data_IF_583272898666
#
_entry.id   IF_583272898666
#
_cell.length_a   1.000
_cell.length_b   1.000
_cell.length_c   1.000
_cell.angle_alpha   90.00
_cell.angle_beta   90.00
_cell.angle_gamma   90.00
#
_symmetry.space_group_name_H-M   'P 1'
#
loop_
_entity.id
_entity.type
_entity.pdbx_description
1 polymer ?
#
# COMPACT_ATOMS: atom_id res chain seq x y z
N UNK A 1 -6.19 9.05 50.59
CA UNK A 1 -6.66 9.63 49.13
C UNK A 1 -8.15 8.81 48.80
N UNK A 2 -8.86 8.78 47.55
CA UNK A 2 -9.74 8.29 46.77
C UNK A 2 -9.68 7.83 45.54
N UNK A 3 -9.99 6.40 45.43
CA UNK A 3 -9.77 5.64 44.14
C UNK A 3 -10.24 6.46 43.03
N UNK A 4 -10.07 6.88 41.72
CA UNK A 4 -10.98 7.60 40.62
C UNK A 4 -11.21 6.60 39.90
N UNK A 5 -10.99 5.45 40.16
CA UNK A 5 -12.23 4.43 39.31
C UNK A 5 -13.50 3.93 40.06
N UNK A 6 -13.44 3.99 41.72
CA UNK A 6 -14.68 3.30 42.20
C UNK A 6 -15.01 4.09 43.15
N UNK A 7 -14.65 5.51 43.68
CA UNK A 7 -14.56 6.39 44.68
C UNK A 7 -14.03 5.59 46.26
N UNK A 8 -13.53 4.72 46.22
CA UNK A 8 -13.35 3.97 47.48
C UNK A 8 -12.00 4.98 48.33
N UNK A 9 -12.55 4.86 49.92
CA UNK A 9 -10.80 5.75 50.33
C UNK A 9 -9.41 4.47 50.23
N UNK A 10 -8.98 4.76 49.88
CA UNK A 10 -7.47 4.36 49.92
C UNK A 10 -6.33 4.73 50.47
N UNK A 11 -5.07 3.73 50.85
CA UNK A 11 -4.42 4.22 51.81
C UNK A 11 -2.94 4.52 51.72
N UNK A 12 -2.56 5.44 52.02
CA UNK A 12 -1.33 6.34 50.99
C UNK A 12 -0.16 5.35 50.21
N UNK A 13 -0.12 4.11 50.94
CA UNK A 13 1.03 3.19 50.88
C UNK A 13 0.70 2.31 49.84
N UNK A 14 -0.77 2.41 49.43
CA UNK A 14 -1.35 0.97 48.44
C UNK A 14 -1.46 0.98 47.07
N UNK A 15 -0.59 0.23 46.48
CA UNK A 15 -0.36 0.24 45.14
C UNK A 15 -1.55 0.23 44.55
N UNK A 16 -2.45 -0.67 45.01
CA UNK A 16 -3.86 -1.03 44.36
C UNK A 16 -5.25 -0.95 44.89
N UNK A 17 -6.22 -0.41 44.59
CA UNK A 17 -7.03 -0.07 45.26
C UNK A 17 -7.78 -1.38 46.01
N UNK A 18 -8.17 -1.75 46.76
CA UNK A 18 -8.35 -3.26 47.26
C UNK A 18 -9.81 -3.81 46.52
N UNK A 19 -10.89 -2.92 46.77
CA UNK A 19 -12.08 -3.31 46.31
C UNK A 19 -12.24 -3.43 44.78
N UNK A 20 -11.24 -2.36 43.89
CA UNK A 20 -11.51 -2.67 42.40
C UNK A 20 -10.90 -3.11 41.67
N UNK A 21 -9.71 -3.42 42.77
CA UNK A 21 -7.89 -3.95 41.70
C UNK A 21 -7.69 -2.61 40.57
N UNK A 22 -8.01 -1.01 40.91
CA UNK A 22 -7.46 -0.27 40.31
C UNK A 22 -6.05 0.28 40.33
N UNK A 23 -5.10 0.37 39.92
CA UNK A 23 -3.77 0.54 40.29
C UNK A 23 -3.39 2.27 40.81
N UNK A 24 -2.89 2.69 41.73
CA UNK A 24 -2.82 3.82 42.65
C UNK A 24 -1.54 4.54 41.89
N UNK A 25 -2.07 5.42 41.30
CA UNK A 25 -0.39 6.26 40.56
C UNK A 25 0.10 6.95 41.63
N UNK A 26 1.25 6.75 42.73
CA UNK A 26 1.57 8.27 43.39
C UNK A 26 2.15 8.22 42.38
N UNK A 27 2.30 10.30 42.38
CA UNK A 27 2.71 10.99 41.98
C UNK A 27 3.79 11.85 42.22
N UNK A 28 4.86 11.26 42.20
CA UNK A 28 6.35 11.56 42.53
C UNK A 28 7.48 11.64 41.37
N UNK A 29 7.62 13.06 41.00
CA UNK A 29 8.23 13.41 39.39
C UNK A 29 9.59 12.92 39.24
N UNK A 30 9.31 12.40 37.78
CA UNK A 30 10.46 12.82 36.73
C UNK A 30 9.87 11.98 35.75
N UNK A 31 9.45 12.58 34.68
CA UNK A 31 9.29 12.08 32.96
C UNK A 31 10.13 11.48 32.44
N UNK A 32 10.31 9.98 32.18
CA UNK A 32 10.48 9.25 31.80
C UNK A 32 9.30 8.52 30.85
N UNK A 33 9.21 8.31 29.90
CA UNK A 33 8.02 7.69 29.49
C UNK A 33 8.35 5.85 29.61
N UNK A 34 8.16 5.51 30.48
CA UNK A 34 8.26 3.91 30.24
C UNK A 34 6.83 3.48 29.07
N UNK A 35 7.53 3.02 27.79
CA UNK A 35 6.20 2.19 27.10
C UNK A 35 5.85 0.79 27.82
N UNK A 36 4.99 0.48 28.36
CA UNK A 36 4.34 -0.64 28.75
C UNK A 36 4.16 -1.75 27.51
N UNK A 37 4.50 -2.69 27.30
CA UNK A 37 4.36 -3.32 25.89
C UNK A 37 2.64 -3.86 25.99
N UNK A 38 1.63 -3.43 26.85
CA UNK A 38 0.26 -3.58 26.73
C UNK A 38 -0.48 -3.15 25.86
N UNK A 39 0.26 -1.70 25.46
CA UNK A 39 -1.11 -0.88 24.49
C UNK A 39 -0.54 -0.86 23.13
N UNK A 40 0.79 -1.19 22.69
CA UNK A 40 0.83 -1.23 21.75
C UNK A 40 -0.10 -2.78 20.96
N UNK A 41 -0.44 -3.69 21.81
CA UNK A 41 -0.86 -4.98 21.14
C UNK A 41 -2.23 -4.52 20.56
N UNK A 42 -3.21 -3.42 21.27
CA UNK A 42 -4.72 -2.83 21.33
C UNK A 42 -4.46 -2.23 19.73
N UNK A 43 -3.38 -1.40 19.54
CA UNK A 43 -3.52 -0.76 18.32
C UNK A 43 -3.27 -1.00 17.07
N UNK A 44 -3.32 -2.41 17.13
CA UNK A 44 -2.83 -3.27 15.68
C UNK A 44 -3.90 -3.59 14.97
N UNK A 45 -5.07 -3.51 15.84
CA UNK A 45 -6.36 -4.55 15.46
C UNK A 45 -7.34 -2.78 14.85
N UNK A 46 -7.61 -3.06 13.54
CA UNK A 46 -8.39 -1.89 12.63
C UNK A 46 -7.37 -1.23 11.86
N UNK A 47 -8.53 -0.24 10.72
CA UNK A 47 -7.76 0.14 9.93
C UNK A 47 -7.29 1.52 10.35
N UNK A 48 -5.68 2.27 10.44
CA UNK A 48 -5.03 2.75 10.71
C UNK A 48 -5.99 4.30 10.20
N UNK A 49 -5.94 5.40 11.01
CA UNK A 49 -5.71 6.72 10.64
C UNK A 49 -4.90 7.40 9.59
N UNK A 50 -3.69 7.04 9.55
CA UNK A 50 -2.51 7.57 9.33
C UNK A 50 -2.80 8.01 7.41
N UNK A 51 -3.47 7.64 6.55
CA UNK A 51 -3.87 7.56 5.36
C UNK A 51 -4.08 9.17 5.41
N UNK A 52 -4.73 9.84 6.01
CA UNK A 52 -4.73 11.17 6.05
C UNK A 52 -3.80 12.40 6.95
N UNK A 53 -2.63 11.62 7.56
CA UNK A 53 -1.59 11.97 7.87
C UNK A 53 -0.72 13.05 6.85
N UNK A 54 -0.38 14.53 7.10
CA UNK A 54 0.03 15.31 6.11
C UNK A 54 1.18 14.92 5.60
N UNK A 55 1.80 13.61 6.20
CA UNK A 55 3.39 13.55 5.92
C UNK A 55 2.95 12.41 4.98
N UNK A 56 1.61 11.55 5.13
CA UNK A 56 1.67 10.83 3.59
C UNK A 56 0.93 11.20 2.24
N UNK A 57 0.09 12.89 2.77
CA UNK A 57 -0.23 13.54 1.73
C UNK A 57 0.50 13.84 0.89
N UNK A 58 1.21 14.86 1.44
CA UNK A 58 2.71 14.79 0.99
C UNK A 58 3.59 13.65 0.11
N UNK A 59 3.53 13.23 0.47
CA UNK A 59 4.25 11.52 -0.17
C UNK A 59 3.74 11.70 -1.67
N UNK A 60 2.19 11.57 -0.82
CA UNK A 60 1.42 11.05 -2.09
C UNK A 60 1.26 12.36 -3.16
N UNK A 61 1.18 13.31 -3.00
CA UNK A 61 1.50 14.67 -3.98
C UNK A 61 2.35 14.43 -4.99
N UNK A 62 3.87 14.13 -4.03
CA UNK A 62 5.34 14.26 -4.83
C UNK A 62 4.96 12.93 -5.74
N UNK A 63 4.81 11.89 -5.11
CA UNK A 63 4.47 10.72 -5.79
C UNK A 63 3.96 11.02 -7.92
N UNK A 64 2.65 11.44 -7.14
CA UNK A 64 1.95 12.14 -8.08
C UNK A 64 2.44 13.27 -9.01
N UNK A 65 3.14 14.54 -8.49
CA UNK A 65 4.09 15.28 -9.58
C UNK A 65 5.01 15.05 -10.07
N UNK A 66 5.93 13.38 -9.87
CA UNK A 66 6.69 12.95 -10.36
C UNK A 66 6.27 12.68 -11.29
N UNK A 67 5.02 11.31 -11.22
CA UNK A 67 4.86 10.81 -12.37
C UNK A 67 4.05 11.42 -13.54
N UNK A 68 3.19 12.82 -12.92
CA UNK A 68 2.84 13.39 -13.97
C UNK A 68 4.03 14.02 -14.95
N UNK A 69 5.21 14.43 -13.96
CA UNK A 69 6.28 14.42 -15.06
C UNK A 69 6.91 13.70 -15.88
N UNK A 70 6.95 12.67 -15.29
CA UNK A 70 7.03 11.76 -16.20
C UNK A 70 6.39 11.16 -17.82
N UNK A 71 4.88 11.29 -16.84
CA UNK A 71 3.83 11.44 -17.83
C UNK A 71 4.22 12.12 -19.64
N UNK A 72 4.26 13.39 -19.46
CA UNK A 72 4.68 14.09 -20.27
C UNK A 72 6.13 14.14 -20.86
N UNK A 73 7.30 13.44 -20.72
CA UNK A 73 8.06 13.49 -21.16
C UNK A 73 7.99 11.92 -22.01
N UNK A 74 7.35 11.05 -21.62
CA UNK A 74 6.59 10.02 -22.54
C UNK A 74 5.82 10.47 -23.26
N UNK A 75 4.96 11.69 -23.86
CA UNK A 75 4.37 12.43 -24.59
C UNK A 75 5.17 12.25 -25.79
N UNK A 76 5.79 13.78 -25.33
CA UNK A 76 6.53 14.62 -25.89
C UNK A 76 7.57 13.81 -26.48
N UNK A 77 8.44 12.66 -25.85
CA UNK A 77 9.90 12.23 -26.48
C UNK A 77 9.38 11.90 -28.06
N UNK A 78 8.32 10.73 -28.45
CA UNK A 78 7.98 9.88 -29.74
C UNK A 78 7.58 11.44 -30.63
N UNK A 79 6.70 12.63 -29.75
CA UNK A 79 6.26 13.86 -30.92
C UNK A 79 7.59 14.44 -31.23
N UNK A 80 8.49 14.18 -30.85
CA UNK A 80 9.15 15.09 -31.12
C UNK A 80 10.70 14.36 -31.94
N UNK A 81 10.93 13.61 -31.24
CA UNK A 81 12.21 12.19 -32.00
C UNK A 81 11.70 11.89 -32.82
N UNK A 82 10.71 11.32 -33.02
CA UNK A 82 10.45 10.64 -34.45
C UNK A 82 10.38 11.39 -35.86
N UNK A 83 9.80 13.14 -35.52
CA UNK A 83 10.11 13.47 -36.79
C UNK A 83 11.57 14.00 -37.01
N UNK A 84 12.56 14.49 -35.81
CA UNK A 84 13.64 14.70 -36.44
C UNK A 84 14.74 13.46 -36.32
N UNK A 85 14.36 12.46 -36.51
CA UNK A 85 14.58 11.01 -37.29
C UNK A 85 14.16 10.75 -37.96
N UNK A 86 13.11 11.35 -38.75
CA UNK A 86 12.69 11.11 -40.22
C UNK A 86 13.17 12.58 -40.76
N UNK A 87 13.92 13.14 -40.17
CA UNK A 87 14.67 14.69 -41.15
C UNK A 87 16.31 13.78 -41.09
N UNK A 88 16.81 13.14 -40.06
CA UNK A 88 17.91 13.09 -40.21
C UNK A 88 18.48 11.41 -40.91
N UNK A 89 17.27 10.82 -41.06
CA UNK A 89 17.69 9.09 -41.16
C UNK A 89 16.85 8.68 -42.64
N UNK A 90 17.84 8.81 -43.58
CA UNK A 90 17.27 8.15 -45.66
C UNK A 90 16.54 7.24 -45.76
N UNK A 91 16.44 6.56 -44.57
CA UNK A 91 15.64 5.17 -44.80
C UNK A 91 14.24 5.72 -43.83
N UNK A 92 13.22 6.67 -43.28
CA UNK A 92 12.86 6.54 -42.51
C UNK A 92 11.83 7.86 -43.09
N UNK A 93 11.00 7.82 -43.86
CA UNK A 93 10.37 8.83 -44.46
C UNK A 93 10.20 9.62 -43.23
N UNK A 94 9.80 11.53 -43.47
CA UNK A 94 9.22 12.62 -42.27
C UNK A 94 7.90 12.15 -41.76
N UNK A 95 6.96 11.91 -43.54
CA UNK A 95 5.27 11.41 -43.21
C UNK A 95 5.33 10.28 -42.18
N UNK A 96 6.12 9.22 -42.21
CA UNK A 96 6.06 7.92 -41.37
C UNK A 96 6.01 8.34 -40.21
N UNK A 97 7.49 8.94 -40.13
CA UNK A 97 7.90 9.08 -38.49
C UNK A 97 6.85 10.38 -37.70
N UNK A 98 6.27 11.11 -38.70
CA UNK A 98 5.13 11.87 -37.97
C UNK A 98 3.97 10.81 -37.49
N UNK A 99 3.44 9.98 -38.17
CA UNK A 99 2.21 9.19 -38.09
C UNK A 99 2.78 8.56 -36.96
N UNK A 100 3.94 7.62 -36.96
CA UNK A 100 4.15 6.86 -35.87
C UNK A 100 4.32 7.25 -34.40
N UNK A 101 5.07 8.71 -34.45
CA UNK A 101 5.44 9.06 -33.63
C UNK A 101 4.08 10.01 -32.65
N UNK A 102 3.36 9.77 -33.65
CA UNK A 102 1.76 11.08 -33.11
C UNK A 102 0.65 9.41 -32.34
N UNK A 103 1.05 8.17 -33.28
CA UNK A 103 0.02 6.97 -32.58
C UNK A 103 0.50 6.77 -31.12
N UNK A 104 2.26 6.69 -31.46
CA UNK A 104 2.70 6.38 -29.78
C UNK A 104 2.27 7.14 -28.88
N UNK A 105 2.54 8.60 -28.67
CA UNK A 105 2.01 9.75 -27.89
C UNK A 105 0.42 9.73 -27.37
N UNK A 106 -0.05 9.42 -28.26
CA UNK A 106 -1.77 9.25 -28.45
C UNK A 106 -1.83 8.30 -27.06
N UNK A 107 -1.26 6.99 -27.62
CA UNK A 107 -1.81 5.80 -26.55
C UNK A 107 -1.00 5.75 -25.19
N UNK A 108 -0.03 6.53 -25.04
CA UNK A 108 0.35 7.11 -24.34
C UNK A 108 -0.09 8.11 -23.35
N UNK A 109 -0.05 9.01 -23.83
CA UNK A 109 -1.58 9.87 -23.22
C UNK A 109 -2.75 9.60 -22.41
N UNK A 110 -3.52 8.64 -23.33
CA UNK A 110 -4.47 7.77 -23.14
C UNK A 110 -4.20 6.73 -21.81
N UNK A 111 -3.23 6.00 -22.03
CA UNK A 111 -2.89 5.32 -21.10
C UNK A 111 -2.58 6.11 -19.32
N UNK A 112 -1.98 6.83 -19.55
CA UNK A 112 -1.49 7.95 -18.67
C UNK A 112 -2.72 8.78 -17.83
N UNK A 113 -3.87 9.43 -18.95
CA UNK A 113 -5.07 9.60 -18.29
C UNK A 113 -5.83 8.55 -17.29
N UNK A 114 -6.22 7.39 -18.46
CA UNK A 114 -6.61 6.32 -17.53
C UNK A 114 -5.99 5.88 -15.56
N UNK A 115 -4.80 6.12 -15.66
CA UNK A 115 -3.84 5.82 -14.78
C UNK A 115 -4.47 6.68 -13.33
N UNK A 116 -4.55 8.26 -14.33
CA UNK A 116 -4.45 9.22 -12.99
C UNK A 116 -5.85 9.02 -12.38
N UNK A 117 -7.00 8.75 -13.87
CA UNK A 117 -8.16 8.32 -12.93
C UNK A 117 -8.39 7.37 -12.05
N UNK A 118 -7.96 6.24 -12.26
CA UNK A 118 -7.75 5.20 -11.68
C UNK A 118 -7.17 5.28 -10.03
N UNK A 119 -6.12 6.24 -9.89
CA UNK A 119 -5.48 7.20 -8.57
C UNK A 119 -6.81 7.63 -7.66
N UNK A 120 -7.31 8.33 -8.41
CA UNK A 120 -8.35 9.47 -8.09
C UNK A 120 -10.09 8.23 -7.54
N UNK A 121 -9.67 6.64 -7.43
CA UNK A 121 -11.06 6.39 -7.39
C UNK A 121 -11.43 6.33 -6.00
N UNK A 122 -12.35 6.05 -5.07
CA UNK A 122 -12.69 5.99 -3.36
C UNK A 122 -11.75 5.04 -3.12
N UNK A 123 -11.39 4.90 -1.73
CA UNK A 123 -10.94 4.10 -1.16
C UNK A 123 -12.15 2.85 -1.13
N UNK A 124 -12.38 1.57 -0.54
CA UNK A 124 -12.84 0.91 -0.77
C UNK A 124 -12.09 -0.67 0.31
N UNK A 125 -13.46 -1.21 0.96
CA UNK A 125 -12.77 -2.24 1.83
C UNK A 125 -13.68 -3.37 1.56
N UNK A 126 -13.15 -4.45 1.66
CA UNK A 126 -13.59 -6.19 1.43
C UNK A 126 -12.42 -7.07 2.75
N UNK A 127 -13.15 -8.26 2.65
CA UNK A 127 -12.66 -9.66 2.88
C UNK A 127 -12.54 -10.67 2.16
N UNK A 128 -11.24 -11.22 2.30
CA UNK A 128 -10.26 -12.33 1.20
C UNK A 128 -11.77 -13.57 1.64
N UNK A 129 -12.08 -13.83 0.39
CA UNK A 129 -12.67 -14.62 0.39
C UNK A 129 -12.19 -15.99 -0.16
N UNK A 130 -11.40 -15.70 -1.02
CA UNK A 130 -10.77 -17.29 -1.29
C UNK A 130 -9.27 -16.78 -1.88
N UNK A 131 -8.32 -18.27 -1.64
CA UNK A 131 -7.10 -17.66 -2.02
C UNK A 131 -6.36 -19.81 -2.95
N UNK A 132 -5.79 -19.50 -3.96
CA UNK A 132 -5.80 -20.06 -5.00
C UNK A 132 -4.71 -20.09 -6.06
N UNK A 133 -3.94 -21.59 -6.33
CA UNK A 133 -2.80 -20.89 -7.31
C UNK A 133 -2.85 -22.38 -8.46
N UNK A 134 -2.23 -21.49 -9.67
CA UNK A 134 -2.56 -22.19 -11.04
C UNK A 134 -1.29 -21.75 -11.96
N UNK A 135 -0.81 -23.61 -12.01
CA UNK A 135 0.05 -23.31 -13.24
C UNK A 135 -0.41 -22.48 -14.95
N UNK A 136 0.95 -22.15 -15.56
CA UNK A 136 0.19 -21.15 -16.47
C UNK A 136 1.32 -21.65 -18.31
N UNK A 137 0.92 -21.58 -18.79
CA UNK A 137 1.85 -21.96 -20.48
C UNK A 137 2.01 -20.26 -21.11
N UNK A 138 2.75 -20.19 -21.27
CA UNK A 138 2.79 -18.97 -22.23
C UNK A 138 4.03 -19.36 -23.39
N UNK A 139 2.86 -19.64 -24.28
CA UNK A 139 3.97 -20.08 -26.25
C UNK A 139 4.13 -18.66 -26.94
N UNK A 140 5.34 -18.05 -26.70
CA UNK A 140 5.94 -17.14 -27.27
C UNK A 140 6.10 -17.22 -28.78
N UNK A 141 5.09 -16.58 -30.00
CA UNK A 141 5.13 -17.05 -31.35
C UNK A 141 6.43 -16.87 -32.12
N UNK A 142 7.51 -16.88 -30.97
CA UNK A 142 8.61 -16.00 -31.90
C UNK A 142 9.61 -16.54 -30.94
N UNK A 143 9.83 -17.51 -30.59
CA UNK A 143 11.00 -18.36 -29.37
C UNK A 143 10.49 -19.51 -28.93
N UNK A 144 11.71 -20.29 -29.09
CA UNK A 144 11.34 -22.04 -29.49
C UNK A 144 11.15 -22.46 -27.55
N UNK A 145 11.31 -21.49 -26.40
CA UNK A 145 10.97 -21.97 -25.24
C UNK A 145 9.69 -21.45 -24.87
N UNK A 146 9.39 -22.62 -24.36
CA UNK A 146 7.72 -22.09 -23.28
C UNK A 146 8.22 -22.02 -22.63
N UNK A 147 7.72 -20.98 -21.62
CA UNK A 147 8.03 -20.59 -20.32
C UNK A 147 6.88 -21.16 -19.79
N UNK A 148 7.10 -21.53 -18.36
CA UNK A 148 6.09 -21.91 -17.49
C UNK A 148 6.05 -21.27 -15.79
N UNK A 149 4.90 -20.87 -15.63
CA UNK A 149 5.12 -19.77 -14.51
C UNK A 149 3.85 -20.21 -13.73
N UNK A 150 3.85 -19.57 -12.33
CA UNK A 150 2.62 -20.37 -11.31
C UNK A 150 1.81 -18.70 -10.96
N UNK A 151 0.37 -18.54 -11.25
CA UNK A 151 -0.13 -17.94 -10.90
C UNK A 151 -0.82 -17.68 -9.36
N UNK A 152 -0.72 -16.60 -8.48
CA UNK A 152 -0.80 -16.91 -7.36
C UNK A 152 -2.31 -15.42 -7.06
N UNK A 153 -3.70 -16.20 -6.79
CA UNK A 153 -4.27 -15.39 -6.83
C UNK A 153 -5.54 -15.25 -5.31
N UNK A 154 -5.33 -13.94 -5.14
CA UNK A 154 -6.08 -13.67 -3.92
C UNK A 154 -7.20 -13.13 -4.30
N UNK A 155 -8.18 -13.79 -3.81
CA UNK A 155 -9.64 -12.94 -4.35
C UNK A 155 -10.03 -12.48 -3.20
N UNK A 156 -10.47 -10.99 -3.16
CA UNK A 156 -11.64 -10.10 -1.99
C UNK A 156 -12.85 -9.74 -2.72
N UNK A 157 -13.79 -10.02 -1.55
CA UNK A 157 -14.95 -9.36 -1.79
C UNK A 157 -15.22 -8.29 -1.62
N UNK A 158 -15.75 -7.40 -1.94
CA UNK A 158 -15.60 -5.47 -1.21
C UNK A 158 -17.16 -5.88 -0.82
N UNK A 159 -16.74 -4.52 0.57
CA UNK A 159 -17.85 -4.21 0.89
C UNK A 159 -19.66 -4.61 0.48
N UNK A 160 -19.65 -3.71 -0.93
CA UNK A 160 -20.06 -3.76 -2.10
C UNK A 160 -20.42 -4.74 -2.90
N UNK A 161 -20.10 -5.72 -2.53
CA UNK A 161 -20.47 -7.23 -3.10
C UNK A 161 -19.41 -7.67 -4.70
N UNK A 162 -19.08 -6.62 -4.81
CA UNK A 162 -17.77 -7.13 -6.48
C UNK A 162 -16.61 -7.87 -5.38
N UNK A 163 -16.06 -8.37 -6.65
CA UNK A 163 -14.98 -9.51 -6.54
C UNK A 163 -14.16 -8.49 -7.31
N UNK A 164 -12.64 -8.58 -6.53
CA UNK A 164 -11.31 -8.07 -6.33
C UNK A 164 -10.30 -9.27 -6.58
N UNK A 165 -9.54 -8.92 -7.36
CA UNK A 165 -8.63 -10.06 -7.69
C UNK A 165 -7.44 -9.26 -7.24
N UNK A 166 -5.91 -10.11 -6.67
CA UNK A 166 -4.48 -9.46 -6.90
C UNK A 166 -4.37 -10.71 -7.37
N UNK A 167 -3.19 -10.79 -8.44
CA UNK A 167 -2.81 -11.40 -9.41
C UNK A 167 -1.34 -11.51 -9.36
N UNK A 168 -0.65 -12.60 -8.91
CA UNK A 168 0.93 -12.37 -8.25
C UNK A 168 1.52 -13.38 -9.20
N UNK A 169 2.82 -13.37 -9.66
CA UNK A 169 3.72 -14.73 -10.22
C UNK A 169 4.93 -15.15 -9.70
N UNK A 170 4.85 -16.43 -9.62
CA UNK A 170 5.86 -16.65 -8.70
C UNK A 170 6.99 -16.63 -7.85
N UNK A 171 7.99 -16.16 -7.40
CA UNK A 171 8.31 -15.71 -6.26
C UNK A 171 7.84 -13.84 -5.63
N UNK A 172 7.13 -13.31 -6.54
CA UNK A 172 6.38 -12.20 -5.91
C UNK A 172 4.81 -12.31 -5.64
N UNK A 173 4.86 -13.67 -5.00
CA UNK A 173 3.31 -13.85 -4.31
C UNK A 173 3.32 -12.78 -2.97
N UNK A 174 3.89 -11.46 -2.32
CA UNK A 174 3.68 -10.68 -1.90
C UNK A 174 2.55 -11.05 -0.88
N UNK A 175 1.27 -10.62 -1.16
CA UNK A 175 -0.06 -10.44 -0.99
C UNK A 175 -0.50 -11.47 -0.44
N UNK A 176 -0.23 -12.85 -1.58
CA UNK A 176 -0.71 -14.28 -1.24
C UNK A 176 0.04 -14.63 -0.31
N UNK A 177 1.13 -14.46 -0.05
CA UNK A 177 1.80 -14.91 1.50
C UNK A 177 1.41 -14.72 2.74
N UNK A 178 0.91 -13.18 2.62
CA UNK A 178 0.87 -12.05 3.90
C UNK A 178 -1.05 -12.07 4.40
N UNK A 179 -1.69 -12.44 2.97
CA UNK A 179 -3.05 -12.32 3.48
C UNK A 179 -3.47 -13.49 3.80
N UNK A 180 -4.69 -13.64 4.59
CA UNK A 180 -5.61 -15.10 4.35
C UNK A 180 -6.64 -14.98 4.51
N UNK A 181 -7.69 -15.99 4.34
CA UNK A 181 -8.78 -15.74 3.58
C UNK A 181 -9.44 -15.57 4.81
N UNK A 182 -10.50 -14.67 5.51
CA UNK A 182 -11.37 -14.05 6.69
C UNK A 182 -10.54 -13.00 6.82
N UNK A 183 -9.30 -12.39 6.16
CA UNK A 183 -8.88 -11.30 6.47
C UNK A 183 -9.34 -10.18 5.83
N UNK A 184 -10.02 -8.83 6.93
CA UNK A 184 -10.96 -7.44 6.82
C UNK A 184 -9.27 -7.05 6.04
N UNK A 185 -9.97 -6.15 4.89
CA UNK A 185 -8.87 -5.34 3.79
C UNK A 185 -9.19 -4.14 3.59
N UNK A 186 -8.37 -2.99 3.31
CA UNK A 186 -8.19 -1.82 2.91
C UNK A 186 -7.56 -1.24 1.88
N UNK A 187 -7.95 -1.13 0.47
CA UNK A 187 -7.86 -0.72 -0.88
C UNK A 187 -7.47 0.82 -1.01
N UNK A 188 -6.13 1.54 -0.93
CA UNK A 188 -5.47 2.95 -0.97
C UNK A 188 -5.39 3.08 -2.31
N UNK A 189 -6.30 3.49 -3.36
CA UNK A 189 -6.28 3.62 -4.69
C UNK A 189 -5.04 3.97 -5.14
N UNK A 190 -4.91 5.46 -3.85
CA UNK A 190 -3.77 6.68 -4.32
C UNK A 190 -2.20 6.22 -4.65
N UNK A 191 -2.23 4.52 -3.48
CA UNK A 191 -0.84 4.17 -3.82
C UNK A 191 -0.56 2.76 -4.31
N UNK A 192 -1.78 2.45 -4.06
CA UNK A 192 -2.04 1.29 -5.14
C UNK A 192 -1.88 -0.50 -4.51
N UNK A 193 -1.81 0.38 -2.77
CA UNK A 193 -1.74 -0.98 -1.80
C UNK A 193 -2.83 -1.28 -0.94
N UNK A 194 -2.89 -2.55 -0.40
CA UNK A 194 -3.73 -2.84 0.39
C UNK A 194 -3.38 -2.49 1.93
N UNK A 195 -3.85 -2.32 2.64
CA UNK A 195 -3.85 -2.26 4.38
C UNK A 195 -4.62 -3.69 5.02
N UNK A 196 -4.15 -4.46 5.83
CA UNK A 196 -4.73 -5.28 6.76
C UNK A 196 -5.32 -4.94 7.98
N UNK A 197 -7.06 -5.00 8.52
CA UNK A 197 -7.27 -4.56 9.50
C UNK A 197 -6.77 -5.27 10.58
N UNK A 198 -6.51 -6.72 10.74
CA UNK A 198 -6.21 -7.44 12.08
C UNK A 198 -4.57 -7.45 11.85
N UNK A 199 -3.23 -6.90 12.18
CA UNK A 199 -2.18 -6.97 11.84
C UNK A 199 -1.27 -7.15 13.43
N UNK A 200 -2.20 -8.11 14.01
CA UNK A 200 -1.78 -7.93 15.69
C UNK A 200 -0.72 -9.78 15.87
N UNK A 201 -0.93 -9.83 14.81
CA UNK A 201 -0.52 -11.33 14.72
C UNK A 201 0.61 -11.44 13.59
N UNK A 202 0.78 -10.36 13.27
CA UNK A 202 1.75 -10.06 12.07
C UNK A 202 3.10 -10.04 12.59
N UNK A 203 4.25 -10.26 11.81
CA UNK A 203 5.74 -10.19 12.01
C UNK A 203 5.99 -9.09 11.17
N UNK A 204 5.73 -8.99 10.26
CA UNK A 204 5.95 -7.99 8.85
C UNK A 204 4.49 -7.18 8.58
N UNK A 205 5.26 -6.04 8.06
CA UNK A 205 3.70 -5.18 7.62
C UNK A 205 4.73 -4.44 5.99
N UNK A 206 3.95 -4.35 5.42
CA UNK A 206 4.11 -3.61 3.64
C UNK A 206 3.53 -1.95 3.93
N UNK A 207 4.33 -1.10 3.84
CA UNK A 207 4.39 0.32 3.54
C UNK A 207 3.42 0.43 2.69
N UNK A 208 2.39 1.31 2.57
CA UNK A 208 1.01 1.60 2.13
C UNK A 208 1.72 2.44 1.13
N UNK A 209 3.08 3.61 1.40
CA UNK A 209 3.21 4.66 0.24
C UNK A 209 4.24 3.49 -1.05
N UNK A 210 5.04 2.90 -0.73
CA UNK A 210 5.98 2.74 -1.63
C UNK A 210 6.32 0.93 -1.13
N UNK A 211 5.33 -0.07 -0.92
CA UNK A 211 5.00 -1.22 -1.14
C UNK A 211 6.34 -2.13 -0.35
N UNK A 212 7.41 -1.46 0.11
CA UNK A 212 8.26 -2.05 0.76
C UNK A 212 7.91 -2.93 2.14
N UNK A 213 8.44 -3.78 2.28
CA UNK A 213 8.31 -5.13 3.73
C UNK A 213 9.28 -4.38 4.54
N UNK A 214 8.64 -4.36 5.76
CA UNK A 214 9.05 -3.92 7.55
C UNK A 214 8.97 -4.59 8.29
N UNK A 215 9.66 -4.74 9.31
CA UNK A 215 9.23 -5.15 10.56
C UNK A 215 8.32 -4.48 11.68
N UNK A 216 7.50 -5.44 11.94
CA UNK A 216 6.38 -5.18 12.33
C UNK A 216 6.73 -4.09 13.67
N UNK A 217 7.69 -4.21 14.18
CA UNK A 217 8.47 -3.22 15.35
C UNK A 217 8.87 -1.60 14.84
N UNK A 218 9.00 -1.74 13.44
CA UNK A 218 9.09 -0.26 12.92
C UNK A 218 7.78 0.86 12.69
N UNK A 219 7.88 1.58 12.98
CA UNK A 219 6.99 2.69 13.37
C UNK A 219 6.94 3.36 11.78
N UNK A 220 8.64 3.32 10.94
CA UNK A 220 8.31 3.83 9.71
C UNK A 220 8.74 3.20 8.98
N UNK A 221 8.58 3.28 7.26
CA UNK A 221 8.71 2.46 6.63
C UNK A 221 10.93 2.66 6.45
N UNK A 222 11.43 1.63 6.27
CA UNK A 222 12.65 1.73 6.08
C UNK A 222 13.24 2.52 4.92
N UNK A 223 12.43 2.15 4.11
CA UNK A 223 13.16 2.52 2.48
C UNK A 223 12.57 4.34 2.09
N UNK A 224 11.17 4.71 2.38
CA UNK A 224 10.87 5.34 2.29
C UNK A 224 10.46 6.85 3.21
N UNK A 225 10.79 6.38 4.45
CA UNK A 225 10.76 6.52 6.10
C UNK A 225 9.71 7.59 6.39
N UNK A 226 8.33 7.05 5.37
CA UNK A 226 7.01 7.19 6.03
C UNK A 226 6.68 6.68 7.23
N UNK A 227 5.15 7.34 8.07
CA UNK A 227 4.70 6.35 8.78
C UNK A 227 3.84 5.38 8.02
N UNK A 228 4.38 4.02 8.80
CA UNK A 228 3.52 2.54 8.59
C UNK A 228 2.09 2.76 9.17
N UNK A 229 1.33 1.81 8.32
CA UNK A 229 -0.26 2.13 8.56
C UNK A 229 -0.40 1.18 9.92
N UNK A 230 0.38 0.97 10.98
CA UNK A 230 -0.20 0.96 12.26
C UNK A 230 -2.13 1.05 12.93
#
# INVERSE_FOLDING_TARGET
MFCQRCGNHVSESSAFCSECGAKIQQSNGSLAPQESPNVQQLSLVGFSSRYNHPEILAAAQKNRKTFVGCAWILVFVPLIGFPIAGLLMDDFPLGEAVVVGGVISLVMLAFNLFFLRSVKKPIWDGTVVNQYNKKRYENRVSEESSTTYTEYTTVIKTDAGKKKTIVEKDSRRFMYDYLSVGDRVRFHPMFSTYEKFDKSKDRIIYCNVCAMMNSMNNDRCERCKNLLFK
#
